data_IF_280591656588
#
_entry.id   IF_280591656588
#
_cell.length_a   1.000
_cell.length_b   1.000
_cell.length_c   1.000
_cell.angle_alpha   90.00
_cell.angle_beta   90.00
_cell.angle_gamma   90.00
#
_symmetry.space_group_name_H-M   'P 1'
#
loop_
_entity.id
_entity.type
_entity.pdbx_description
1 polymer ?
#
# COMPACT_ATOMS: atom_id res chain seq x y z
N UNK A 1 -23.02 -11.31 -40.48
CA UNK A 1 -22.19 -10.79 -40.05
C UNK A 1 -21.02 -11.75 -39.65
N UNK A 2 -19.83 -11.50 -39.82
CA UNK A 2 -18.46 -11.84 -39.22
C UNK A 2 -18.31 -12.13 -37.38
N UNK A 3 -18.17 -13.07 -37.09
CA UNK A 3 -18.10 -13.89 -35.61
C UNK A 3 -16.88 -13.89 -35.31
N UNK A 4 -16.68 -13.24 -34.60
CA UNK A 4 -15.07 -12.93 -33.71
C UNK A 4 -13.79 -12.03 -34.30
N UNK A 5 -13.92 -10.74 -33.76
CA UNK A 5 -12.65 -10.09 -33.25
C UNK A 5 -12.25 -10.14 -32.08
N UNK A 6 -11.19 -10.90 -32.20
CA UNK A 6 -10.56 -11.36 -30.72
C UNK A 6 -9.77 -9.55 -30.46
N UNK A 7 -10.37 -8.52 -29.21
CA UNK A 7 -9.51 -7.80 -28.99
C UNK A 7 -8.71 -7.72 -27.76
N UNK A 8 -7.44 -8.06 -27.86
CA UNK A 8 -6.30 -7.72 -27.43
C UNK A 8 -5.85 -6.45 -26.56
N UNK A 9 -6.18 -6.39 -25.38
CA UNK A 9 -6.32 -5.21 -24.22
C UNK A 9 -4.79 -5.42 -23.50
N UNK A 10 -3.70 -4.65 -23.98
CA UNK A 10 -2.55 -4.01 -23.21
C UNK A 10 -2.62 -3.22 -22.14
N UNK A 11 -3.37 -3.71 -20.97
CA UNK A 11 -3.10 -2.83 -19.97
C UNK A 11 -1.40 -2.86 -19.03
N UNK A 12 -1.03 -1.34 -18.90
CA UNK A 12 0.20 -0.70 -18.23
C UNK A 12 0.08 -1.35 -17.28
N UNK A 13 0.42 -2.04 -16.55
CA UNK A 13 0.46 -1.71 -14.78
C UNK A 13 1.37 -0.68 -14.73
N UNK A 14 0.69 0.13 -13.75
CA UNK A 14 1.20 1.16 -13.23
C UNK A 14 1.81 1.08 -11.75
N UNK A 15 3.63 0.60 -11.26
CA UNK A 15 3.70 0.55 -9.76
C UNK A 15 3.94 1.70 -9.53
N UNK A 16 3.36 1.27 -8.20
CA UNK A 16 3.62 2.23 -6.94
C UNK A 16 5.65 3.28 -7.03
N UNK A 17 5.54 4.27 -6.82
CA UNK A 17 6.55 4.52 -6.77
C UNK A 17 7.45 4.73 -5.10
N UNK A 18 8.24 4.79 -4.84
CA UNK A 18 8.95 4.79 -3.55
C UNK A 18 8.83 6.44 -3.18
N UNK A 19 8.63 6.69 -2.50
CA UNK A 19 7.79 8.35 -2.13
C UNK A 19 9.08 9.34 -1.85
N UNK A 20 10.09 8.64 -1.59
CA UNK A 20 11.83 9.22 -1.68
C UNK A 20 12.83 9.31 -2.64
N UNK A 21 13.13 8.34 -3.73
CA UNK A 21 13.73 8.31 -4.54
C UNK A 21 13.05 8.46 -6.46
N UNK A 22 11.61 8.21 -6.22
CA UNK A 22 10.87 7.79 -7.08
C UNK A 22 10.94 6.39 -7.81
N UNK A 23 11.62 5.35 -7.72
CA UNK A 23 11.85 4.25 -8.28
C UNK A 23 10.81 3.58 -7.17
N UNK A 24 10.75 2.25 -8.68
CA UNK A 24 9.11 1.16 -7.89
C UNK A 24 9.65 0.75 -6.80
N UNK A 25 8.51 0.99 -6.22
CA UNK A 25 8.07 0.75 -4.95
C UNK A 25 8.03 -0.75 -4.63
N UNK A 26 8.89 -1.35 -3.61
CA UNK A 26 8.46 -2.89 -3.37
C UNK A 26 7.80 -2.92 -2.10
N UNK A 27 8.08 -2.03 -1.11
CA UNK A 27 6.84 -1.97 0.26
C UNK A 27 5.99 -1.44 0.28
N UNK A 28 4.70 -1.68 0.47
CA UNK A 28 3.89 -1.14 0.76
C UNK A 28 3.84 -0.89 2.18
N UNK A 29 3.86 0.37 3.06
CA UNK A 29 3.97 0.58 4.09
C UNK A 29 2.80 1.42 5.01
N UNK A 30 2.32 0.47 6.28
CA UNK A 30 1.06 0.77 6.65
C UNK A 30 0.79 1.65 7.96
N UNK A 31 0.34 2.76 8.16
CA UNK A 31 0.30 3.42 9.37
C UNK A 31 -1.20 3.84 9.54
N UNK A 32 -1.00 3.48 11.11
CA UNK A 32 -2.63 3.98 12.00
C UNK A 32 -2.40 4.73 12.74
N UNK A 33 -3.50 5.13 12.97
CA UNK A 33 -3.69 6.84 13.83
C UNK A 33 -3.68 6.40 15.77
N UNK A 34 -3.00 6.79 16.10
CA UNK A 34 -3.38 6.48 17.45
C UNK A 34 -4.83 6.23 18.37
N UNK A 35 -4.55 5.50 19.05
CA UNK A 35 -6.10 4.64 19.38
C UNK A 35 -6.41 4.16 18.30
N UNK A 36 -6.36 3.91 17.30
CA UNK A 36 -7.16 2.81 15.93
C UNK A 36 -8.07 2.34 16.43
N UNK A 37 -7.79 1.31 17.22
CA UNK A 37 -9.08 0.52 17.72
C UNK A 37 -10.01 0.59 18.31
N UNK A 38 -10.03 1.90 19.32
CA UNK A 38 -11.26 2.68 19.75
C UNK A 38 -11.94 4.08 18.80
N UNK A 39 -11.10 3.95 17.66
CA UNK A 39 -11.27 5.28 17.05
C UNK A 39 -12.21 4.77 15.98
N UNK A 40 -13.67 5.02 15.27
CA UNK A 40 -14.61 4.34 14.54
C UNK A 40 -14.26 5.05 13.36
N UNK A 41 -13.10 5.78 13.05
CA UNK A 41 -12.71 6.73 11.55
C UNK A 41 -11.66 5.64 11.18
N UNK A 42 -11.08 4.72 11.85
CA UNK A 42 -9.70 3.70 11.77
C UNK A 42 -10.01 2.71 11.30
N UNK A 43 -9.38 2.17 9.78
CA UNK A 43 -9.62 1.07 9.46
C UNK A 43 -9.68 -0.24 10.37
N UNK A 44 -8.76 -0.07 11.66
CA UNK A 44 -8.33 -1.05 13.05
C UNK A 44 -9.49 -1.27 13.96
N UNK A 45 -10.83 -0.19 13.61
CA UNK A 45 -11.88 0.60 14.57
C UNK A 45 -12.27 -1.25 14.89
N UNK A 46 -12.30 -1.66 16.13
CA UNK A 46 -13.11 -2.98 16.90
C UNK A 46 -12.31 -4.15 16.48
N UNK A 47 -11.18 -4.26 15.96
CA UNK A 47 -10.61 -5.54 15.19
C UNK A 47 -8.82 -5.74 16.21
N UNK A 48 -8.99 -7.12 16.10
CA UNK A 48 -7.40 -7.68 17.66
C UNK A 48 -6.63 -8.01 16.54
N UNK A 49 -6.53 -7.93 15.36
CA UNK A 49 -5.32 -8.09 14.14
C UNK A 49 -5.72 -6.53 13.65
N UNK A 50 -3.90 -6.03 13.69
CA UNK A 50 -4.01 -4.65 12.78
C UNK A 50 -3.47 -5.02 11.61
N UNK A 51 -3.15 -6.23 11.54
CA UNK A 51 -1.54 -6.33 10.55
C UNK A 51 -2.00 -5.83 9.52
N UNK A 52 -3.06 -5.85 8.86
CA UNK A 52 -3.90 -5.51 7.34
C UNK A 52 -3.92 -3.90 6.90
N UNK A 53 -4.68 -3.21 8.02
CA UNK A 53 -5.56 -2.08 8.81
C UNK A 53 -4.24 -1.22 8.18
N UNK A 54 -5.06 0.14 7.42
CA UNK A 54 -3.78 0.82 6.95
C UNK A 54 -4.74 2.15 6.99
N UNK A 55 -4.45 3.60 7.41
CA UNK A 55 -5.34 4.67 7.54
C UNK A 55 -4.33 5.58 6.98
N UNK A 56 -3.49 5.16 6.54
CA UNK A 56 -3.04 5.56 5.72
C UNK A 56 -1.53 4.67 5.04
N UNK A 57 -0.89 5.32 3.54
CA UNK A 57 -0.11 4.34 2.74
C UNK A 57 1.22 4.89 2.52
N UNK A 58 2.35 4.47 2.74
CA UNK A 58 3.56 4.91 2.25
C UNK A 58 4.32 3.86 1.61
N UNK A 59 4.82 4.42 0.63
CA UNK A 59 5.51 3.13 -0.81
C UNK A 59 7.20 3.22 -0.78
N UNK A 60 7.47 2.14 -0.03
CA UNK A 60 9.08 2.92 -0.46
C UNK A 60 9.69 0.97 -1.23
N UNK A 61 11.01 1.85 -1.99
CA UNK A 61 11.85 0.73 -2.01
C UNK A 61 12.32 -0.46 -1.46
N UNK A 62 13.84 -0.71 -1.53
CA UNK A 62 14.32 -1.79 -0.24
C UNK A 62 15.24 -0.53 0.36
N UNK A 63 15.91 0.04 0.02
CA UNK A 63 16.49 0.99 0.28
C UNK A 63 16.04 1.85 1.48
N UNK A 64 14.86 2.56 0.91
CA UNK A 64 14.51 3.43 2.01
C UNK A 64 12.61 3.01 2.87
N UNK A 65 12.87 1.24 2.82
CA UNK A 65 11.89 0.69 3.53
C UNK A 65 11.88 1.12 5.27
N UNK A 66 13.10 1.48 5.98
CA UNK A 66 12.79 2.02 6.99
C UNK A 66 12.80 3.48 7.09
N UNK A 67 13.28 4.18 6.52
CA UNK A 67 13.12 5.81 6.96
C UNK A 67 11.42 5.71 6.25
N UNK A 68 10.49 5.44 5.35
CA UNK A 68 9.33 6.17 5.07
C UNK A 68 8.61 5.03 6.17
N UNK A 69 9.06 3.89 6.96
CA UNK A 69 8.63 3.66 7.97
C UNK A 69 8.79 4.11 9.08
N UNK A 70 9.62 5.03 9.08
CA UNK A 70 10.12 5.99 10.01
C UNK A 70 9.48 7.60 9.82
N UNK A 71 8.77 8.28 8.91
CA UNK A 71 8.45 8.91 8.42
C UNK A 71 6.72 8.75 8.31
N UNK A 72 6.22 8.32 9.62
CA UNK A 72 4.75 8.95 9.69
C UNK A 72 3.93 9.81 9.89
N UNK A 73 3.06 9.82 8.72
CA UNK A 73 2.61 11.16 9.22
C UNK A 73 1.52 11.86 10.32
N UNK A 74 1.73 12.79 10.45
CA UNK A 74 1.23 13.90 11.38
C UNK A 74 0.36 13.09 12.18
N UNK A 75 0.74 12.32 13.66
CA UNK A 75 -0.90 11.96 14.38
C UNK A 75 -0.35 10.39 14.31
N UNK A 76 0.06 9.95 13.30
CA UNK A 76 0.44 8.62 13.01
C UNK A 76 1.09 7.69 13.51
N UNK A 77 1.13 6.54 13.56
CA UNK A 77 2.32 5.71 14.08
C UNK A 77 2.29 4.50 12.95
N UNK A 78 3.94 3.85 12.73
CA UNK A 78 3.82 2.72 11.93
C UNK A 78 3.39 1.87 12.51
N UNK A 79 2.86 0.97 11.41
CA UNK A 79 1.83 -0.52 11.61
C UNK A 79 2.78 -1.62 10.93
N UNK A 80 2.78 -2.13 10.07
CA UNK A 80 3.38 -3.27 8.99
C UNK A 80 3.98 -2.57 7.73
N UNK A 81 4.85 -3.42 7.17
CA UNK A 81 5.12 -3.62 6.41
C UNK A 81 4.87 -4.84 5.30
N UNK A 82 4.52 -3.99 3.78
CA UNK A 82 4.32 -5.73 3.22
C UNK A 82 5.11 -5.64 2.14
N UNK A 83 5.71 -6.69 1.11
CA UNK A 83 6.29 -6.83 0.16
C UNK A 83 5.28 -6.42 -1.30
N UNK A 84 5.29 -6.09 -2.39
CA UNK A 84 4.41 -5.78 -3.11
C UNK A 84 4.48 -6.50 -3.87
N UNK A 85 5.40 -7.54 -3.86
CA UNK A 85 5.22 -8.83 -5.19
C UNK A 85 4.54 -9.80 -4.28
N UNK A 86 4.51 -10.09 -2.91
CA UNK A 86 3.49 -10.89 -2.54
C UNK A 86 2.28 -10.31 -3.12
N UNK A 87 1.96 -9.26 -3.52
CA UNK A 87 0.57 -8.82 -3.82
C UNK A 87 0.37 -8.41 -5.04
N UNK A 88 0.77 -9.86 -6.06
CA UNK A 88 0.35 -9.21 -7.58
C UNK A 88 -0.87 -8.96 -8.46
N UNK A 89 -1.72 -8.43 -7.51
CA UNK A 89 -3.24 -7.44 -7.86
C UNK A 89 -3.33 -6.94 -7.08
N UNK A 90 -2.37 -6.14 -6.95
CA UNK A 90 -2.08 -4.59 -6.12
C UNK A 90 -1.29 -3.67 -7.17
N UNK A 91 -1.32 -4.09 -8.46
CA UNK A 91 -0.91 -2.98 -9.73
C UNK A 91 -2.07 -2.74 -10.03
N UNK A 92 -2.24 -1.21 -9.93
CA UNK A 92 -3.36 -0.67 -10.21
C UNK A 92 -3.82 -0.89 -11.60
N UNK A 93 -4.90 -1.03 -12.26
CA UNK A 93 -5.36 -1.30 -13.65
C UNK A 93 -5.20 -0.01 -14.43
#
# INVERSE_FOLDING_TARGET
MKVGEVLTEHKKIKWHECQVCGMPAYYRITYLVSNCRANPASSAYGKDDCSWCSDADGYACKKHEREVSQDAPMGMSWCSAFPLKSFKHMGFY
#
